data_IF_250267828259
#
_entry.id   IF_250267828259
#
_cell.length_a   1.000
_cell.length_b   1.000
_cell.length_c   1.000
_cell.angle_alpha   90.00
_cell.angle_beta   90.00
_cell.angle_gamma   90.00
#
_symmetry.space_group_name_H-M   'P 1'
#
loop_
_entity.id
_entity.type
_entity.pdbx_description
1 polymer ?
#
# COMPACT_ATOMS: atom_id res chain seq x y z
N UNK A 1 -3.68 -8.35 -0.93
CA UNK A 1 -3.29 -9.18 -1.23
C UNK A 1 -4.70 -10.35 -0.79
N UNK A 2 -5.02 -11.51 -1.68
CA UNK A 2 -6.31 -12.51 -1.10
C UNK A 2 -5.92 -13.65 -0.20
N UNK A 3 -5.96 -13.48 0.98
CA UNK A 3 -5.63 -14.54 1.89
C UNK A 3 -6.75 -15.69 1.61
N UNK A 4 -7.81 -15.50 1.53
CA UNK A 4 -8.59 -16.87 1.10
C UNK A 4 -7.90 -17.65 0.35
N UNK A 5 -7.38 -17.18 -0.63
CA UNK A 5 -7.02 -18.19 -1.65
C UNK A 5 -5.74 -19.78 -0.57
N UNK A 6 -5.61 -19.32 0.13
CA UNK A 6 -4.77 -20.26 1.17
C UNK A 6 -5.05 -20.90 2.14
N UNK A 7 -6.25 -21.06 2.30
CA UNK A 7 -7.25 -21.96 2.49
C UNK A 7 -7.85 -23.46 1.74
N UNK A 8 -7.25 -24.56 2.08
CA UNK A 8 -8.27 -25.53 1.70
C UNK A 8 -9.79 -25.09 1.29
N UNK A 9 -10.36 -26.44 -0.04
CA UNK A 9 -11.54 -26.37 -0.23
C UNK A 9 -12.49 -26.39 1.10
N UNK A 10 -11.98 -27.63 1.94
CA UNK A 10 -12.51 -28.02 2.71
C UNK A 10 -12.74 -27.09 4.18
N UNK A 11 -11.44 -25.95 4.50
CA UNK A 11 -11.49 -24.69 5.18
C UNK A 11 -12.23 -23.78 4.54
N UNK A 12 -12.46 -23.49 3.48
CA UNK A 12 -13.42 -22.59 3.13
C UNK A 12 -14.78 -22.86 2.70
N UNK A 13 -15.44 -24.11 2.77
CA UNK A 13 -16.39 -24.32 2.62
C UNK A 13 -16.79 -24.72 4.25
N UNK A 14 -16.30 -24.71 5.39
CA UNK A 14 -16.54 -24.92 6.96
C UNK A 14 -16.23 -23.27 7.25
N UNK A 15 -15.54 -22.54 6.69
CA UNK A 15 -15.53 -21.00 7.17
C UNK A 15 -16.79 -20.11 6.56
N UNK A 16 -17.51 -20.50 4.85
CA UNK A 16 -18.78 -20.13 4.76
C UNK A 16 -19.59 -20.87 5.23
N UNK A 17 -20.17 -22.23 5.54
CA UNK A 17 -20.94 -22.47 6.25
C UNK A 17 -21.01 -21.73 8.13
N UNK A 18 -20.11 -21.16 8.43
CA UNK A 18 -19.97 -20.48 9.90
C UNK A 18 -20.52 -19.29 9.95
N UNK A 19 -20.40 -18.75 8.58
CA UNK A 19 -21.19 -17.39 7.75
C UNK A 19 -23.13 -17.55 8.18
N UNK A 20 -23.42 -18.49 7.03
CA UNK A 20 -24.40 -19.05 6.80
C UNK A 20 -25.37 -18.78 8.29
N UNK A 21 -24.26 -19.80 9.45
CA UNK A 21 -24.95 -20.47 10.43
C UNK A 21 -25.44 -19.08 11.48
N UNK A 22 -24.37 -18.00 11.30
CA UNK A 22 -24.43 -16.43 11.79
C UNK A 22 -25.25 -15.14 11.22
N UNK A 23 -25.62 -16.09 9.94
CA UNK A 23 -26.45 -15.05 9.39
C UNK A 23 -26.05 -13.65 8.53
N UNK A 24 -24.40 -13.91 8.27
CA UNK A 24 -23.59 -13.22 7.50
C UNK A 24 -23.97 -13.18 5.76
N UNK A 25 -23.84 -11.99 5.50
CA UNK A 25 -24.90 -12.05 3.73
C UNK A 25 -23.38 -12.09 2.93
N UNK A 26 -22.96 -13.32 2.26
CA UNK A 26 -21.73 -12.87 1.29
C UNK A 26 -22.34 -12.30 0.13
N UNK A 27 -20.82 -11.42 -0.61
CA UNK A 27 -20.68 -10.16 -0.88
C UNK A 27 -21.81 -9.07 -0.80
N UNK A 28 -22.43 -8.85 0.54
CA UNK A 28 -22.70 -7.75 1.23
C UNK A 28 -21.37 -7.06 1.71
N UNK A 29 -21.55 -5.53 2.01
CA UNK A 29 -20.54 -4.72 3.31
C UNK A 29 -21.45 -5.36 4.75
N UNK A 30 -20.09 -5.43 5.59
CA UNK A 30 -20.31 -5.48 6.93
C UNK A 30 -20.45 -3.95 7.93
N UNK A 31 -21.46 -3.91 8.86
CA UNK A 31 -21.70 -2.34 9.80
C UNK A 31 -20.50 -3.03 11.18
N UNK A 32 -20.02 -2.52 11.94
CA UNK A 32 -19.73 -2.86 12.76
C UNK A 32 -20.72 -3.84 13.55
N UNK A 33 -22.42 -3.32 13.97
CA UNK A 33 -22.87 -4.07 14.59
C UNK A 33 -23.26 -5.34 14.11
N UNK A 34 -23.19 -5.40 12.60
CA UNK A 34 -23.45 -6.95 11.96
C UNK A 34 -22.13 -8.10 12.30
N UNK A 35 -20.91 -7.10 12.50
CA UNK A 35 -19.47 -7.57 12.69
C UNK A 35 -19.48 -7.91 14.13
N UNK A 36 -20.01 -7.52 15.24
CA UNK A 36 -20.39 -7.66 16.62
C UNK A 36 -21.37 -8.85 16.71
N UNK A 37 -22.46 -8.77 16.15
CA UNK A 37 -23.24 -9.94 15.90
C UNK A 37 -22.54 -11.35 15.69
N UNK A 38 -22.06 -11.01 14.66
CA UNK A 38 -21.51 -12.64 14.23
C UNK A 38 -20.17 -12.86 15.28
N UNK A 39 -19.52 -12.03 15.78
CA UNK A 39 -18.54 -12.72 16.76
C UNK A 39 -19.33 -12.92 18.12
N UNK A 40 -20.10 -12.74 18.41
CA UNK A 40 -21.77 -13.14 19.68
C UNK A 40 -22.04 -14.60 19.13
N UNK A 41 -22.22 -14.58 18.03
CA UNK A 41 -22.62 -15.83 17.23
C UNK A 41 -21.83 -17.19 17.18
N UNK A 42 -20.57 -16.53 17.01
CA UNK A 42 -19.44 -17.51 16.96
C UNK A 42 -18.88 -17.71 18.11
N UNK A 43 -19.09 -16.97 18.85
CA UNK A 43 -18.17 -17.05 20.70
C UNK A 43 -19.21 -18.17 21.40
N UNK A 44 -20.78 -17.73 21.13
CA UNK A 44 -21.72 -18.59 21.64
C UNK A 44 -21.43 -19.72 21.45
N UNK A 45 -21.47 -20.62 20.08
CA UNK A 45 -21.26 -21.51 19.33
C UNK A 45 -20.19 -22.20 19.86
N UNK A 46 -19.47 -21.36 19.63
CA UNK A 46 -17.76 -22.42 19.80
C UNK A 46 -17.17 -22.25 21.21
N UNK A 47 -18.31 -21.51 22.42
CA UNK A 47 -17.82 -21.25 23.41
C UNK A 47 -18.79 -21.36 24.45
N UNK A 48 -20.01 -21.75 24.33
CA UNK A 48 -21.15 -21.63 25.00
C UNK A 48 -21.07 -20.54 25.96
N UNK A 49 -20.31 -19.12 25.66
CA UNK A 49 -20.41 -18.08 26.84
C UNK A 49 -20.87 -16.69 25.93
N UNK A 50 -21.26 -15.77 26.89
CA UNK A 50 -21.63 -14.75 26.08
C UNK A 50 -20.25 -13.74 26.16
N UNK A 51 -19.97 -13.27 24.75
CA UNK A 51 -18.68 -11.95 24.58
C UNK A 51 -18.70 -11.60 25.87
N UNK A 52 -17.55 -11.25 26.46
CA UNK A 52 -17.12 -10.62 27.54
C UNK A 52 -16.94 -8.85 26.88
N UNK A 53 -17.32 -8.09 27.86
CA UNK A 53 -16.50 -6.51 27.22
C UNK A 53 -15.38 -6.54 26.71
N UNK A 54 -14.31 -7.02 27.28
CA UNK A 54 -12.93 -6.87 26.44
C UNK A 54 -12.69 -7.60 25.66
N UNK A 55 -13.21 -8.60 24.92
CA UNK A 55 -13.60 -9.19 23.82
C UNK A 55 -14.37 -8.52 22.83
N UNK A 56 -15.36 -7.62 23.15
CA UNK A 56 -16.34 -6.81 22.52
C UNK A 56 -15.44 -5.49 22.17
N UNK A 57 -14.62 -4.83 22.78
CA UNK A 57 -13.72 -3.83 22.64
C UNK A 57 -12.50 -4.24 21.48
N UNK A 58 -11.72 -5.44 21.69
CA UNK A 58 -11.00 -6.45 20.61
C UNK A 58 -11.57 -6.24 19.51
N UNK A 59 -13.02 -6.92 19.51
CA UNK A 59 -13.41 -7.13 18.04
C UNK A 59 -13.84 -5.72 17.52
N UNK A 60 -13.97 -4.33 18.15
CA UNK A 60 -14.17 -3.22 17.72
C UNK A 60 -12.83 -2.45 16.81
N UNK A 61 -11.96 -2.94 18.01
CA UNK A 61 -10.41 -2.76 17.00
C UNK A 61 -10.29 -3.76 15.89
N UNK A 62 -10.39 -4.99 15.69
CA UNK A 62 -9.95 -5.51 14.87
C UNK A 62 -11.64 -5.20 13.49
N UNK A 63 -12.38 -4.31 13.88
CA UNK A 63 -13.41 -3.82 12.70
C UNK A 63 -12.36 -2.36 11.86
N UNK A 64 -11.72 -1.93 13.54
CA UNK A 64 -11.16 -0.62 12.72
C UNK A 64 -9.87 -1.19 12.27
N UNK A 65 -9.74 -1.98 12.02
CA UNK A 65 -8.49 -2.03 10.95
C UNK A 65 -8.81 -2.51 10.06
N UNK A 66 -9.96 -3.54 9.47
CA UNK A 66 -10.56 -3.15 8.28
C UNK A 66 -11.35 -1.95 7.73
N UNK A 67 -11.76 -1.25 8.32
CA UNK A 67 -12.12 -0.18 7.85
C UNK A 67 -11.10 1.04 8.00
N UNK A 68 -9.77 1.48 7.68
CA UNK A 68 -8.74 2.58 7.54
C UNK A 68 -9.35 3.37 7.19
N UNK A 69 -10.33 3.73 6.90
CA UNK A 69 -10.64 4.79 5.92
C UNK A 69 -12.11 5.71 7.06
N UNK A 70 -12.71 4.63 7.88
CA UNK A 70 -13.07 5.02 9.09
C UNK A 70 -14.74 5.05 7.82
N UNK A 71 -15.41 4.26 6.72
CA UNK A 71 -16.39 4.57 6.10
C UNK A 71 -17.86 3.49 7.10
N UNK A 72 -17.59 3.07 8.30
CA UNK A 72 -18.38 2.71 9.12
C UNK A 72 -18.91 1.51 8.32
N UNK A 73 -18.56 0.59 7.38
CA UNK A 73 -18.72 -0.29 6.74
C UNK A 73 -17.54 -0.90 6.11
N UNK A 74 -17.17 -2.52 6.44
CA UNK A 74 -16.18 -3.18 5.62
C UNK A 74 -16.54 -3.88 4.23
N UNK A 75 -15.95 -4.12 3.60
CA UNK A 75 -16.06 -4.83 2.37
C UNK A 75 -16.17 -6.11 2.39
N UNK A 76 -16.35 -6.99 1.87
CA UNK A 76 -17.05 -8.52 1.71
C UNK A 76 -15.22 -9.43 1.18
N UNK A 77 -14.71 -8.65 0.54
CA UNK A 77 -13.51 -9.07 0.24
C UNK A 77 -12.50 -9.14 1.74
N UNK A 78 -12.20 -8.15 2.37
CA UNK A 78 -11.49 -7.34 3.32
C UNK A 78 -12.03 -8.74 4.97
N UNK A 79 -13.47 -8.30 5.07
CA UNK A 79 -13.83 -9.32 6.32
C UNK A 79 -13.38 -10.70 5.94
N UNK A 80 -13.38 -11.11 4.73
CA UNK A 80 -13.53 -12.55 4.23
C UNK A 80 -11.94 -12.93 4.18
N UNK A 81 -11.16 -11.84 3.54
CA UNK A 81 -9.76 -11.88 4.03
C UNK A 81 -9.32 -11.99 5.44
N UNK A 82 -9.86 -11.11 6.63
CA UNK A 82 -9.43 -10.99 7.77
C UNK A 82 -9.51 -12.60 8.63
N UNK A 83 -11.08 -13.35 8.28
CA UNK A 83 -11.32 -14.38 8.82
C UNK A 83 -10.57 -15.38 8.18
N UNK A 84 -10.37 -15.38 7.41
CA UNK A 84 -9.34 -16.77 6.23
C UNK A 84 -7.88 -16.19 7.04
N UNK A 85 -7.93 -14.66 7.65
CA UNK A 85 -6.38 -14.73 8.35
C UNK A 85 -6.38 -15.84 9.28
N UNK A 86 -7.07 -15.04 10.29
CA UNK A 86 -7.89 -16.22 11.44
C UNK A 86 -7.58 -17.15 11.42
N UNK A 87 -8.46 -17.64 10.85
CA UNK A 87 -8.29 -19.65 10.73
C UNK A 87 -7.31 -20.22 10.20
N UNK A 88 -5.99 -19.73 9.10
CA UNK A 88 -4.64 -20.05 9.14
C UNK A 88 -3.93 -19.61 10.27
N UNK A 89 -4.59 -19.24 11.44
CA UNK A 89 -3.76 -18.83 12.31
C UNK A 89 -4.02 -19.69 13.23
N UNK A 90 -5.28 -19.90 13.28
CA UNK A 90 -5.77 -21.00 14.67
C UNK A 90 -5.52 -22.41 13.87
N UNK A 91 -5.70 -22.70 13.04
CA UNK A 91 -5.29 -24.21 12.46
C UNK A 91 -3.65 -24.48 12.06
N UNK A 92 -2.73 -23.57 11.69
CA UNK A 92 -1.74 -24.05 11.20
C UNK A 92 -0.33 -23.57 12.39
N UNK A 93 0.56 -24.39 12.46
CA UNK A 93 1.48 -23.94 13.45
C UNK A 93 2.46 -22.74 12.56
N UNK A 94 3.38 -21.93 13.14
CA UNK A 94 4.23 -20.93 12.53
C UNK A 94 4.76 -21.79 11.52
N UNK A 95 5.47 -22.83 11.64
CA UNK A 95 6.28 -23.32 10.90
C UNK A 95 5.59 -23.58 9.41
N UNK A 96 3.98 -23.51 9.67
CA UNK A 96 3.03 -24.68 8.13
C UNK A 96 2.77 -23.13 7.68
N UNK A 97 2.69 -21.96 8.44
CA UNK A 97 2.56 -20.99 7.47
C UNK A 97 3.48 -20.39 6.78
N UNK A 98 4.95 -20.26 7.66
CA UNK A 98 5.96 -20.15 6.74
C UNK A 98 5.95 -21.15 5.45
N UNK A 99 5.34 -22.06 5.24
CA UNK A 99 5.64 -23.11 3.59
C UNK A 99 4.77 -22.55 2.80
N UNK A 100 4.01 -22.05 3.76
CA UNK A 100 2.53 -21.17 2.46
C UNK A 100 3.69 -20.41 1.56
N UNK A 101 4.37 -19.22 2.30
CA UNK A 101 5.21 -18.56 1.49
C UNK A 101 6.61 -19.01 0.81
N UNK A 102 6.69 -18.21 -0.64
CA UNK A 102 7.42 -18.94 -1.86
C UNK A 102 8.73 -18.67 -1.12
N UNK A 103 9.88 -19.38 -1.18
CA UNK A 103 11.36 -18.95 -1.28
C UNK A 103 11.47 -17.55 -1.11
N UNK A 104 11.09 -16.89 -2.39
CA UNK A 104 11.04 -15.83 -2.52
C UNK A 104 10.45 -14.78 -1.97
N UNK A 105 9.29 -15.03 -1.49
CA UNK A 105 9.02 -14.38 -0.41
C UNK A 105 9.31 -14.43 1.04
N UNK A 106 9.53 -15.58 1.53
CA UNK A 106 10.64 -15.96 2.64
C UNK A 106 11.90 -15.06 2.45
N UNK A 107 12.55 -14.87 1.70
CA UNK A 107 13.96 -14.35 1.05
C UNK A 107 13.75 -12.58 1.49
N UNK A 108 12.64 -12.13 0.63
CA UNK A 108 11.80 -10.68 0.63
C UNK A 108 11.84 -10.17 2.38
N UNK A 109 11.03 -11.11 2.94
CA UNK A 109 11.16 -10.92 4.21
C UNK A 109 12.21 -10.97 4.99
N UNK A 110 13.06 -11.80 5.17
CA UNK A 110 14.45 -11.57 5.51
C UNK A 110 14.89 -10.52 5.34
N UNK A 111 15.17 -10.25 4.03
CA UNK A 111 15.85 -8.74 3.54
C UNK A 111 15.39 -7.74 4.09
N UNK A 112 14.23 -7.43 4.14
CA UNK A 112 13.42 -6.08 4.75
C UNK A 112 13.62 -6.25 6.23
N UNK A 113 13.44 -7.69 6.93
CA UNK A 113 13.93 -7.64 8.50
C UNK A 113 15.81 -7.54 8.79
N UNK A 114 16.45 -7.94 7.55
CA UNK A 114 17.95 -7.30 8.76
C UNK A 114 18.20 -6.16 7.94
N UNK A 115 17.12 -5.31 6.94
CA UNK A 115 17.67 -3.82 6.48
C UNK A 115 17.10 -2.97 7.80
N UNK A 116 16.09 -3.27 8.33
CA UNK A 116 15.33 -2.53 9.43
C UNK A 116 16.14 -3.14 10.67
N UNK A 117 16.67 -4.31 10.93
CA UNK A 117 17.50 -4.54 12.11
C UNK A 117 18.78 -3.78 12.33
N UNK A 118 19.26 -2.63 12.49
CA UNK A 118 20.56 -2.03 11.73
C UNK A 118 21.67 -2.50 12.85
N UNK A 119 21.19 -2.25 14.26
CA UNK A 119 21.78 -3.05 15.28
C UNK A 119 22.71 -4.57 15.49
N UNK A 120 21.51 -5.22 14.36
CA UNK A 120 21.74 -6.72 14.38
C UNK A 120 21.77 -7.29 15.82
N UNK A 121 20.67 -7.25 16.52
CA UNK A 121 20.26 -7.53 17.51
C UNK A 121 19.18 -8.56 17.51
N UNK A 122 18.68 -8.65 16.33
CA UNK A 122 17.71 -9.81 15.83
C UNK A 122 16.38 -9.00 16.40
N UNK A 123 15.86 -7.97 16.62
CA UNK A 123 15.26 -7.34 17.09
C UNK A 123 14.75 -6.58 16.40
N UNK A 124 13.73 -5.83 16.39
CA UNK A 124 13.24 -4.47 15.31
C UNK A 124 12.66 -3.79 16.74
N UNK A 125 13.38 -2.67 17.55
CA UNK A 125 12.86 -1.76 18.05
C UNK A 125 11.85 -0.99 17.71
N UNK A 126 11.58 0.03 18.52
CA UNK A 126 10.44 1.30 18.32
C UNK A 126 12.33 2.01 17.46
N UNK A 127 12.82 2.45 18.06
CA UNK A 127 13.86 2.76 17.33
C UNK A 127 14.06 2.84 15.73
N UNK A 128 14.45 1.39 15.65
CA UNK A 128 14.73 0.74 13.49
C UNK A 128 12.73 1.63 13.28
N UNK A 129 11.88 1.40 13.94
CA UNK A 129 10.84 1.51 13.24
C UNK A 129 10.49 2.71 12.75
N UNK A 130 11.05 3.88 13.54
CA UNK A 130 10.70 5.12 13.37
C UNK A 130 12.04 6.11 12.76
N UNK A 131 13.41 5.15 12.81
CA UNK A 131 14.03 5.46 11.57
C UNK A 131 13.79 4.84 9.63
N UNK A 132 13.54 3.79 9.65
CA UNK A 132 12.85 3.44 8.82
C UNK A 132 12.01 3.85 8.01
N UNK A 133 10.66 4.36 8.98
CA UNK A 133 9.71 5.34 8.47
C UNK A 133 10.27 7.00 8.14
N UNK A 134 11.43 7.27 8.89
CA UNK A 134 12.11 8.65 8.32
C UNK A 134 12.69 8.01 7.12
N UNK A 135 13.39 7.70 6.49
CA UNK A 135 14.07 6.92 5.44
C UNK A 135 12.96 7.00 4.34
N UNK A 136 11.94 6.30 4.78
CA UNK A 136 10.66 6.30 3.66
C UNK A 136 10.40 7.23 3.17
N UNK A 137 10.01 7.88 4.38
CA UNK A 137 9.35 9.46 3.83
C UNK A 137 9.81 10.51 3.25
N UNK A 138 11.20 10.50 3.20
CA UNK A 138 12.79 11.36 2.81
C UNK A 138 12.51 10.48 1.57
N UNK A 139 12.65 9.46 1.29
CA UNK A 139 12.64 8.67 -0.05
C UNK A 139 11.70 9.13 -1.17
N UNK A 140 10.30 9.16 -0.93
CA UNK A 140 9.69 9.38 -1.38
C UNK A 140 8.99 11.10 -2.00
N UNK A 141 9.54 11.86 -1.29
CA UNK A 141 10.00 13.54 -1.53
C UNK A 141 11.21 13.55 -3.08
N UNK A 142 11.24 12.56 -3.73
CA UNK A 142 12.28 12.70 -4.91
C UNK A 142 11.77 11.95 -6.12
N UNK A 143 10.75 12.35 -6.49
CA UNK A 143 10.01 11.82 -7.70
C UNK A 143 9.42 13.03 -8.28
N UNK A 144 11.61 14.32 -8.09
CA UNK A 144 11.32 15.36 -9.27
C UNK A 144 11.05 15.39 -10.85
N UNK A 145 9.33 15.46 -11.09
CA UNK A 145 9.59 15.72 -12.94
C UNK A 145 10.30 16.96 -12.98
N UNK A 146 11.56 16.98 -13.38
CA UNK A 146 12.63 17.78 -13.88
C UNK A 146 11.82 18.16 -15.67
N UNK A 147 10.83 18.58 -15.40
CA UNK A 147 10.62 19.45 -16.47
C UNK A 147 11.86 20.21 -17.38
N UNK A 148 12.63 20.08 -18.09
CA UNK A 148 13.63 21.02 -18.55
C UNK A 148 12.79 21.36 -19.48
N UNK A 149 12.03 22.42 -18.93
CA UNK A 149 11.78 23.74 -20.33
C UNK A 149 12.83 24.75 -20.13
N UNK A 150 13.71 24.59 -21.07
CA UNK A 150 14.49 25.98 -21.69
C UNK A 150 13.40 27.14 -22.03
N UNK A 151 13.46 27.42 -21.45
CA UNK A 151 13.12 29.38 -21.60
C UNK A 151 13.59 29.98 -22.27
N UNK A 152 13.67 30.06 -23.24
CA UNK A 152 14.83 30.39 -24.32
C UNK A 152 14.03 32.48 -24.04
N UNK A 153 15.79 33.23 -23.52
CA UNK A 153 15.54 34.59 -23.10
C UNK A 153 15.01 35.43 -24.33
N UNK A 154 13.77 35.99 -24.46
CA UNK A 154 13.29 37.07 -25.38
C UNK A 154 13.51 38.40 -24.85
N UNK A 155 15.18 38.74 -25.17
CA UNK A 155 15.48 39.95 -24.51
C UNK A 155 14.58 41.47 -24.69
N UNK A 156 14.17 42.23 -23.95
CA UNK A 156 13.46 43.83 -24.31
C UNK A 156 14.36 44.65 -25.08
N UNK A 157 13.99 45.38 -26.53
CA UNK A 157 14.87 46.26 -26.69
C UNK A 157 13.65 46.64 -27.64
N UNK A 158 12.52 47.81 -27.02
CA UNK A 158 12.98 49.22 -27.29
C UNK A 158 12.13 49.99 -28.50
N UNK A 159 11.47 50.67 -28.40
CA UNK A 159 10.58 51.59 -28.94
C UNK A 159 11.56 52.90 -29.71
N UNK A 160 11.35 52.47 -31.28
CA UNK A 160 11.00 53.76 -32.08
C UNK A 160 10.36 52.70 -33.69
N UNK A 161 9.53 53.86 -34.25
CA UNK A 161 8.86 54.57 -35.43
C UNK A 161 9.55 55.91 -35.33
N UNK A 162 9.78 56.39 -36.51
CA UNK A 162 8.81 56.22 -38.12
C UNK A 162 9.81 56.24 -39.63
N UNK A 163 9.23 56.04 -39.99
CA UNK A 163 8.74 56.21 -41.79
C UNK A 163 10.39 56.08 -42.46
N UNK A 164 10.04 55.65 -44.31
CA UNK A 164 10.02 56.08 -45.73
C UNK A 164 11.04 55.34 -46.19
N UNK A 165 10.61 54.62 -47.17
CA UNK A 165 11.25 54.71 -48.30
C UNK A 165 12.80 53.54 -48.93
N UNK A 166 12.33 52.83 -49.67
CA UNK A 166 13.14 52.80 -51.31
C UNK A 166 14.45 51.91 -51.09
N UNK A 167 14.49 50.85 -51.74
CA UNK A 167 15.46 49.88 -52.59
C UNK A 167 16.97 49.81 -52.55
N UNK A 168 17.78 48.87 -52.45
CA UNK A 168 19.14 48.78 -52.43
C UNK A 168 19.45 47.31 -52.55
N UNK A 169 19.99 47.03 -53.68
CA UNK A 169 20.42 45.38 -54.55
C UNK A 169 21.17 45.37 -53.76
N UNK A 170 22.33 43.82 -53.47
CA UNK A 170 23.14 43.18 -53.67
C UNK A 170 23.65 42.34 -52.49
N UNK A 171 23.98 41.26 -52.39
CA UNK A 171 24.79 40.17 -52.89
C UNK A 171 26.10 40.64 -51.37
N UNK A 172 26.62 39.63 -51.66
CA UNK A 172 27.87 38.35 -51.35
C UNK A 172 27.91 37.76 -49.75
N UNK A 173 28.02 36.68 -49.87
CA UNK A 173 29.03 35.39 -50.09
C UNK A 173 30.29 35.48 -49.45
N UNK A 174 30.20 34.69 -47.99
CA UNK A 174 31.67 33.26 -48.15
C UNK A 174 31.70 32.53 -47.03
N UNK A 175 31.44 31.06 -47.24
CA UNK A 175 32.00 30.40 -46.11
C UNK A 175 32.90 30.51 -46.07
N UNK A 176 33.80 28.95 -45.58
CA UNK A 176 34.52 29.60 -43.88
C UNK A 176 35.74 28.69 -43.94
N UNK A 177 36.58 28.99 -42.79
CA UNK A 177 37.28 27.47 -42.66
C UNK A 177 38.55 28.42 -41.52
N UNK A 178 38.80 27.63 -40.60
CA UNK A 178 39.44 26.03 -40.53
C UNK A 178 39.57 25.85 -38.93
N UNK A 179 39.80 24.73 -38.38
CA UNK A 179 40.65 23.77 -38.42
C UNK A 179 42.00 23.98 -37.57
N UNK A 180 42.39 23.10 -36.54
CA UNK A 180 43.32 22.82 -35.73
C UNK A 180 43.57 23.81 -34.07
N UNK A 181 43.55 23.07 -33.08
CA UNK A 181 44.52 22.25 -32.52
C UNK A 181 45.78 22.09 -32.00
N UNK A 182 45.36 21.92 -30.78
CA UNK A 182 46.29 21.44 -29.86
C UNK A 182 46.02 20.74 -28.60
#
# INVERSE_FOLDING_TARGET
DNLNLLLTEEEMYSLMETFSQCKVIPESPLTLDDFLHYKHLVNRQLQDKQLSDDVEEQATLQFSSMDPEKKGHVEWADFLSHESLCLLQRLRSQNSLLRLLSAKERERARGTFISLDQDKDKLIGGGDSRRAQHGWFRKQSKETVSCNVSISHVGPMSESSPASSTSGKSQDKNTPSSEDGR
#
